data_IF_655154077663
#
_entry.id   IF_655154077663
#
_cell.length_a   1.000
_cell.length_b   1.000
_cell.length_c   1.000
_cell.angle_alpha   90.00
_cell.angle_beta   90.00
_cell.angle_gamma   90.00
#
_symmetry.space_group_name_H-M   'P 1'
#
loop_
_entity.id
_entity.type
_entity.pdbx_description
1 polymer ?
#
# COMPACT_ATOMS: atom_id res chain seq x y z
N UNK A 1 2.96 27.93 7.08
CA UNK A 1 2.26 26.80 6.89
C UNK A 1 2.47 25.92 6.07
N UNK A 2 1.53 27.24 4.75
CA UNK A 2 1.05 26.28 3.15
C UNK A 2 2.02 25.64 3.01
N UNK A 3 3.42 25.99 2.74
CA UNK A 3 4.41 25.17 2.01
C UNK A 3 4.60 24.26 3.06
N UNK A 4 5.04 23.97 3.85
CA UNK A 4 5.16 22.34 4.74
C UNK A 4 3.62 21.16 4.39
N UNK A 5 2.39 21.53 3.88
CA UNK A 5 1.58 21.19 3.64
C UNK A 5 1.76 20.65 2.22
N UNK A 6 2.01 21.44 1.50
CA UNK A 6 2.23 21.54 0.06
C UNK A 6 3.16 20.33 -0.52
N UNK A 7 4.59 20.39 -0.03
CA UNK A 7 5.37 19.57 0.34
C UNK A 7 5.37 18.17 1.04
N UNK A 8 4.54 18.23 1.69
CA UNK A 8 3.79 16.80 2.41
C UNK A 8 3.12 16.00 1.41
N UNK A 9 2.28 16.63 0.86
CA UNK A 9 1.54 16.20 0.33
C UNK A 9 2.08 15.94 -1.16
N UNK A 10 2.94 16.23 -1.61
CA UNK A 10 3.26 15.67 -2.91
C UNK A 10 4.50 14.65 -2.50
N UNK A 11 5.08 14.98 -1.50
CA UNK A 11 5.25 13.70 -0.79
C UNK A 11 5.10 12.39 -0.97
N UNK A 12 3.80 12.24 -0.19
CA UNK A 12 2.82 11.15 0.17
C UNK A 12 2.31 11.17 -0.96
N UNK A 13 1.93 11.39 -2.49
CA UNK A 13 1.92 11.35 -3.81
C UNK A 13 2.63 10.68 -4.39
N UNK A 14 3.93 11.27 -3.98
CA UNK A 14 5.13 10.75 -5.33
C UNK A 14 6.17 9.29 -4.53
N UNK A 15 6.34 9.61 -3.22
CA UNK A 15 6.97 8.92 -2.43
C UNK A 15 6.52 6.84 -2.72
N UNK A 16 5.58 6.35 -2.95
CA UNK A 16 4.64 5.20 -2.47
C UNK A 16 4.87 4.52 -4.00
N UNK A 17 4.87 5.27 -4.95
CA UNK A 17 4.90 4.95 -6.65
C UNK A 17 6.33 4.67 -6.98
N UNK A 18 6.93 5.83 -6.82
CA UNK A 18 8.25 6.21 -7.06
C UNK A 18 9.14 5.37 -5.88
N UNK A 19 8.56 4.97 -4.65
CA UNK A 19 9.50 3.62 -3.59
C UNK A 19 9.46 2.41 -4.65
N UNK A 20 7.99 1.91 -5.27
CA UNK A 20 7.47 0.31 -5.94
C UNK A 20 8.99 0.87 -6.99
N UNK A 21 8.99 1.73 -7.98
CA UNK A 21 10.00 1.70 -8.96
C UNK A 21 11.05 1.77 -8.82
N UNK A 22 11.75 2.27 -7.51
CA UNK A 22 12.96 2.43 -7.24
C UNK A 22 13.46 0.65 -6.64
N UNK A 23 12.61 0.58 -5.98
CA UNK A 23 12.82 -1.19 -5.27
C UNK A 23 12.68 -1.65 -6.55
N UNK A 24 12.12 -1.68 -7.68
CA UNK A 24 11.94 -2.71 -8.41
C UNK A 24 13.01 -2.83 -9.69
N UNK A 25 13.58 -1.28 -9.71
CA UNK A 25 15.21 -1.04 -10.21
C UNK A 25 16.01 -1.26 -9.64
N UNK A 26 16.24 -1.41 -8.18
CA UNK A 26 17.42 -1.62 -7.51
C UNK A 26 17.11 -3.69 -7.17
N UNK A 27 16.38 -3.82 -7.40
CA UNK A 27 15.49 -5.04 -7.12
C UNK A 27 15.94 -6.20 -8.84
N UNK A 28 15.90 -5.51 -9.51
CA UNK A 28 16.28 -5.97 -11.17
C UNK A 28 17.65 -5.94 -11.06
N UNK A 29 18.39 -4.98 -10.51
CA UNK A 29 19.82 -4.66 -10.36
C UNK A 29 20.76 -6.07 -9.61
N UNK A 30 19.98 -6.34 -8.62
CA UNK A 30 20.60 -7.23 -7.59
C UNK A 30 20.31 -8.96 -8.02
N UNK A 31 19.21 -9.15 -8.42
CA UNK A 31 18.91 -10.40 -8.83
C UNK A 31 18.69 -10.98 -9.88
N UNK A 32 18.89 -10.01 -11.25
CA UNK A 32 19.03 -10.33 -12.39
C UNK A 32 17.88 -10.84 -13.31
N UNK A 33 16.69 -11.37 -12.00
CA UNK A 33 15.56 -12.02 -12.64
C UNK A 33 14.81 -11.32 -12.71
N UNK A 34 14.03 -10.75 -13.79
CA UNK A 34 12.51 -9.85 -13.62
C UNK A 34 11.46 -10.43 -12.08
N UNK A 35 11.20 -11.94 -12.76
CA UNK A 35 10.17 -12.60 -11.85
C UNK A 35 10.18 -12.43 -10.48
N UNK A 36 11.40 -12.32 -9.90
CA UNK A 36 12.12 -12.29 -8.44
C UNK A 36 12.05 -10.86 -8.26
N UNK A 37 12.09 -9.94 -9.00
CA UNK A 37 12.82 -8.63 -9.13
C UNK A 37 10.94 -7.73 -8.17
N UNK A 38 10.05 -8.26 -9.28
CA UNK A 38 8.77 -7.87 -8.75
C UNK A 38 8.40 -8.29 -7.76
N UNK A 39 9.31 -9.55 -7.11
CA UNK A 39 8.21 -9.92 -5.70
C UNK A 39 8.89 -8.98 -4.69
N UNK A 40 10.55 -8.91 -4.82
CA UNK A 40 10.96 -8.30 -4.00
C UNK A 40 10.97 -6.55 -3.90
N UNK A 41 10.42 -6.32 -4.98
CA UNK A 41 9.65 -4.62 -4.86
C UNK A 41 8.14 -4.79 -4.15
N UNK A 42 7.15 -5.89 -4.73
CA UNK A 42 6.12 -6.07 -4.21
C UNK A 42 6.01 -5.96 -2.44
N UNK A 43 7.01 -6.80 -1.81
CA UNK A 43 7.38 -7.23 -0.62
C UNK A 43 7.76 -5.77 0.30
N UNK A 44 8.74 -5.02 -0.26
CA UNK A 44 8.74 -3.80 0.48
C UNK A 44 7.83 -2.64 0.09
N UNK A 45 7.94 -2.56 -1.07
CA UNK A 45 6.72 -1.42 -1.37
C UNK A 45 5.04 -1.24 -0.58
N UNK A 46 4.70 -2.57 0.01
CA UNK A 46 3.91 -3.24 0.76
C UNK A 46 3.99 -2.48 1.71
N UNK A 47 4.33 -1.98 2.70
CA UNK A 47 4.91 -1.18 4.27
C UNK A 47 4.53 0.09 3.58
N UNK A 48 4.99 0.89 2.21
CA UNK A 48 5.03 2.15 2.02
C UNK A 48 3.92 2.34 1.40
N UNK A 49 3.30 1.68 0.71
CA UNK A 49 1.74 2.17 0.93
C UNK A 49 0.51 1.67 1.62
N UNK A 50 0.93 1.15 3.02
CA UNK A 50 0.24 1.09 4.14
C UNK A 50 0.45 2.46 4.82
N UNK A 51 1.59 2.90 4.44
CA UNK A 51 1.81 4.33 5.45
C UNK A 51 1.58 5.53 4.89
N UNK A 52 1.59 5.29 3.09
CA UNK A 52 0.79 6.34 2.24
C UNK A 52 -0.89 6.69 2.96
N UNK A 53 -1.22 5.79 2.40
CA UNK A 53 -2.41 5.49 2.97
C UNK A 53 -3.09 5.95 4.30
N UNK A 54 -2.35 5.75 5.45
CA UNK A 54 -2.81 6.05 6.83
C UNK A 54 -2.46 7.53 6.38
N UNK A 55 -1.27 7.93 6.23
CA UNK A 55 -1.55 9.44 6.05
C UNK A 55 -2.40 10.40 5.00
N UNK A 56 -2.18 9.46 4.06
CA UNK A 56 -3.33 10.25 2.99
C UNK A 56 -4.68 10.58 3.80
N UNK A 57 -5.48 9.58 4.63
CA UNK A 57 -6.54 9.68 5.21
C UNK A 57 -6.35 10.72 6.24
N UNK A 58 -5.30 10.65 6.89
CA UNK A 58 -5.25 12.00 8.33
C UNK A 58 -5.23 13.23 7.44
N UNK A 59 -4.64 13.16 6.12
CA UNK A 59 -4.34 14.68 5.41
C UNK A 59 -5.92 15.19 4.95
N UNK A 60 -6.66 14.37 4.24
CA UNK A 60 -7.96 13.98 3.78
C UNK A 60 -9.08 14.95 5.06
N UNK A 61 -9.00 13.81 5.72
CA UNK A 61 -9.98 14.23 6.59
C UNK A 61 -9.66 14.37 8.07
N UNK A 62 -8.28 14.45 8.39
CA UNK A 62 -8.24 15.48 9.92
C UNK A 62 -7.84 14.22 11.12
N UNK A 63 -8.56 12.91 10.89
CA UNK A 63 -8.55 11.91 11.73
C UNK A 63 -7.42 10.48 11.47
N UNK A 64 -7.07 9.82 12.74
CA UNK A 64 -6.14 8.78 12.25
C UNK A 64 -7.37 7.40 12.67
N UNK A 65 -7.21 6.69 11.42
CA UNK A 65 -8.01 5.42 11.34
C UNK A 65 -6.68 4.08 11.28
N UNK A 66 -5.75 4.25 11.80
CA UNK A 66 -4.75 3.34 11.42
C UNK A 66 -5.24 1.86 12.50
N UNK A 67 -5.65 2.14 13.33
CA UNK A 67 -6.71 1.12 13.94
C UNK A 67 -7.62 0.21 12.82
N UNK A 68 -8.29 0.97 11.99
CA UNK A 68 -9.30 0.36 10.86
C UNK A 68 -8.35 -0.39 9.56
N UNK A 69 -7.42 0.21 9.50
CA UNK A 69 -5.71 -0.48 8.62
C UNK A 69 -5.49 -1.88 9.16
N UNK A 70 -5.04 -1.71 10.73
CA UNK A 70 -4.57 -2.96 11.26
C UNK A 70 -6.23 -4.12 11.53
N UNK A 71 -7.14 -3.57 11.76
CA UNK A 71 -8.19 -4.51 11.28
C UNK A 71 -8.49 -5.06 9.95
N UNK A 72 -8.31 -4.29 9.30
CA UNK A 72 -8.32 -5.25 7.52
C UNK A 72 -7.42 -6.26 7.52
N UNK A 73 -6.16 -5.33 7.64
CA UNK A 73 -4.77 -6.43 7.57
C UNK A 73 -5.34 -8.22 8.46
N UNK A 74 -5.39 -8.06 9.63
CA UNK A 74 -5.74 -8.86 10.49
C UNK A 74 -7.03 -9.77 10.22
N UNK A 75 -8.30 -9.12 9.33
CA UNK A 75 -9.28 -9.71 8.72
C UNK A 75 -9.22 -10.49 7.46
N UNK A 76 -7.87 -9.78 6.64
CA UNK A 76 -7.39 -10.67 5.16
C UNK A 76 -6.39 -11.51 6.35
N UNK A 77 -5.40 -11.48 6.49
CA UNK A 77 -4.89 -12.15 7.11
C UNK A 77 -5.95 -13.78 7.84
N UNK A 78 -6.78 -13.80 8.86
CA UNK A 78 -7.48 -14.90 8.59
C UNK A 78 -8.15 -15.38 7.49
N UNK A 79 -9.08 -14.58 6.94
CA UNK A 79 -9.10 -15.11 5.26
C UNK A 79 -7.69 -16.07 4.86
N UNK A 80 -7.19 -15.47 4.49
CA UNK A 80 -6.28 -16.28 4.00
C UNK A 80 -5.71 -17.27 4.50
N UNK A 81 -5.78 -17.46 5.74
CA UNK A 81 -5.61 -18.72 6.58
C UNK A 81 -6.83 -19.75 6.30
N UNK A 82 -7.69 -19.45 5.89
CA UNK A 82 -9.00 -19.84 5.84
C UNK A 82 -9.32 -20.71 4.59
N UNK A 83 -8.75 -19.99 3.48
CA UNK A 83 -8.49 -20.17 2.33
C UNK A 83 -8.16 -21.53 2.08
N UNK A 84 -6.49 -21.49 2.84
CA UNK A 84 -5.49 -22.08 2.28
C UNK A 84 -5.43 -23.38 2.82
N UNK A 85 -6.06 -23.52 4.33
CA UNK A 85 -6.32 -24.37 4.80
C UNK A 85 -7.40 -25.56 4.04
N UNK A 86 -8.45 -24.97 3.65
CA UNK A 86 -9.52 -25.11 2.77
C UNK A 86 -8.95 -26.06 1.47
N UNK A 87 -7.97 -25.48 0.96
CA UNK A 87 -7.70 -25.78 -0.70
C UNK A 87 -6.29 -27.03 -0.49
N UNK A 88 -5.30 -26.69 0.54
CA UNK A 88 -4.04 -27.50 0.33
C UNK A 88 -4.03 -28.61 1.61
N UNK A 89 -5.04 -28.85 2.93
CA UNK A 89 -5.06 -29.91 3.77
C UNK A 89 -3.58 -29.91 4.42
N UNK A 90 -2.35 -29.68 3.73
CA UNK A 90 -1.54 -29.04 4.78
C UNK A 90 -0.78 -27.43 4.16
N UNK A 91 -0.92 -26.63 5.68
CA UNK A 91 -0.67 -25.33 5.74
C UNK A 91 1.40 -24.82 5.70
N UNK A 92 1.35 -24.95 4.51
CA UNK A 92 2.63 -24.26 4.54
C UNK A 92 2.31 -22.25 4.73
N UNK A 93 2.75 -22.17 5.82
CA UNK A 93 2.73 -20.82 6.76
C UNK A 93 4.06 -20.10 5.96
N UNK A 94 4.36 -20.28 5.08
CA UNK A 94 5.12 -19.36 4.14
C UNK A 94 4.89 -19.08 3.13
N UNK A 95 4.32 -19.56 2.31
CA UNK A 95 3.42 -20.13 0.86
C UNK A 95 2.32 -19.07 1.03
N UNK A 96 1.30 -19.23 2.18
CA UNK A 96 -0.01 -18.51 2.60
C UNK A 96 0.50 -16.74 3.26
N UNK A 97 1.49 -16.50 3.68
CA UNK A 97 2.42 -15.20 4.17
C UNK A 97 2.54 -14.29 3.04
N UNK A 98 3.38 -15.04 1.96
CA UNK A 98 3.46 -14.35 0.38
C UNK A 98 2.48 -14.33 -0.05
N UNK A 99 0.91 -15.08 -0.30
CA UNK A 99 0.04 -14.62 -1.04
C UNK A 99 -0.80 -13.65 -0.07
N UNK A 100 -0.80 -13.45 1.29
CA UNK A 100 -1.71 -12.48 2.19
C UNK A 100 -0.91 -11.19 1.84
N UNK A 101 0.59 -11.14 1.86
CA UNK A 101 1.07 -9.76 1.41
C UNK A 101 1.01 -9.39 0.21
N UNK A 102 1.07 -9.85 -1.03
CA UNK A 102 0.90 -10.02 -2.01
C UNK A 102 -0.22 -9.28 -2.15
N UNK A 103 -1.70 -9.66 -1.83
CA UNK A 103 -3.12 -8.97 -1.75
C UNK A 103 -2.97 -7.98 -0.95
N UNK A 104 -2.34 -7.20 0.16
CA UNK A 104 -2.84 -6.92 0.52
C UNK A 104 -1.46 -5.17 -0.13
N UNK A 105 -0.79 -5.95 -0.90
CA UNK A 105 -0.49 -4.64 -1.81
C UNK A 105 -1.34 -4.24 -2.68
N UNK A 106 -1.72 -5.05 -3.38
CA UNK A 106 -2.75 -4.99 -4.36
C UNK A 106 -4.02 -3.65 -3.63
N UNK A 107 -4.75 -4.18 -2.58
CA UNK A 107 -5.49 -3.39 -2.54
C UNK A 107 -5.51 -2.06 -1.46
N UNK A 108 -3.78 -2.16 -0.97
CA UNK A 108 -3.21 -0.62 -0.39
C UNK A 108 -2.94 -0.03 -1.77
N UNK A 109 -2.68 -0.25 -2.74
CA UNK A 109 -1.79 0.52 -4.06
C UNK A 109 -4.00 1.18 -4.94
N UNK A 110 -4.62 -0.14 -4.69
CA UNK A 110 -5.90 0.67 -5.27
C UNK A 110 -6.19 1.39 -4.28
N UNK A 111 -6.21 1.41 -2.76
CA UNK A 111 -6.98 2.67 -2.04
C UNK A 111 -6.33 3.71 -2.42
N UNK A 112 -4.85 3.30 -2.19
CA UNK A 112 -3.88 4.36 -2.12
C UNK A 112 -4.56 5.19 -3.90
N UNK A 113 -4.42 5.13 -4.52
CA UNK A 113 -5.07 5.28 -6.14
C UNK A 113 -6.55 6.11 -5.97
N UNK A 114 -7.58 5.54 -5.27
CA UNK A 114 -8.90 6.31 -4.98
C UNK A 114 -8.60 7.25 -3.88
N UNK A 115 -7.76 6.85 -3.00
CA UNK A 115 -7.85 8.27 -2.23
C UNK A 115 -6.69 9.33 -2.87
N UNK A 116 -6.09 9.49 -3.71
CA UNK A 116 -5.71 10.12 -4.51
C UNK A 116 -6.82 11.38 -5.24
N UNK A 117 -7.19 10.22 -5.98
CA UNK A 117 -8.21 11.15 -6.82
C UNK A 117 -9.71 12.23 -5.92
N UNK A 118 -9.48 11.31 -4.64
CA UNK A 118 -10.40 11.99 -3.97
C UNK A 118 -10.12 13.53 -3.08
N UNK A 119 -8.60 13.23 -2.95
CA UNK A 119 -7.63 14.32 -2.13
C UNK A 119 -7.46 15.52 -3.23
N UNK A 120 -7.67 15.14 -4.77
CA UNK A 120 -7.40 15.95 -5.28
C UNK A 120 -8.80 16.77 -6.12
N UNK A 121 -9.91 16.04 -6.36
CA UNK A 121 -11.26 16.36 -6.47
C UNK A 121 -11.61 17.62 -4.91
N UNK A 122 -11.04 16.95 -3.93
CA UNK A 122 -11.37 18.13 -2.69
C UNK A 122 -11.02 19.16 -2.52
N UNK A 123 -9.45 19.23 -3.26
CA UNK A 123 -8.66 20.73 -3.30
C UNK A 123 -8.84 21.16 -4.43
N UNK A 124 -9.50 20.42 -5.93
CA UNK A 124 -10.37 21.67 -6.69
C UNK A 124 -11.15 22.47 -6.30
N UNK A 125 -12.41 21.42 -5.72
CA UNK A 125 -13.74 22.08 -5.36
C UNK A 125 -13.59 22.93 -4.33
N UNK A 126 -12.79 23.46 -3.40
CA UNK A 126 -12.40 24.41 -2.41
C UNK A 126 -11.44 25.46 -3.23
N UNK A 127 -11.28 25.04 -4.39
CA UNK A 127 -10.51 26.52 -5.02
C UNK A 127 -11.73 26.95 -5.83
N UNK A 128 -12.74 26.46 -6.31
CA UNK A 128 -13.62 27.05 -7.15
C UNK A 128 -14.66 27.56 -6.28
N UNK A 129 -15.20 27.01 -5.42
CA UNK A 129 -15.84 27.57 -4.48
C UNK A 129 -15.70 28.92 -3.79
#
# INVERSE_FOLDING_TARGET
MTEILSVAAGLLVTIPLAGYLIMFIFSKQLTGNHRKSVYLAIDFSTLLFIFSVHFLIIMIWGKSFLWLIMLILIFLAVIFVLIHWKLRQEINFGRVFKGYWRFNFLLFFFVYLVLIIVGLYQRISWLVA
#
